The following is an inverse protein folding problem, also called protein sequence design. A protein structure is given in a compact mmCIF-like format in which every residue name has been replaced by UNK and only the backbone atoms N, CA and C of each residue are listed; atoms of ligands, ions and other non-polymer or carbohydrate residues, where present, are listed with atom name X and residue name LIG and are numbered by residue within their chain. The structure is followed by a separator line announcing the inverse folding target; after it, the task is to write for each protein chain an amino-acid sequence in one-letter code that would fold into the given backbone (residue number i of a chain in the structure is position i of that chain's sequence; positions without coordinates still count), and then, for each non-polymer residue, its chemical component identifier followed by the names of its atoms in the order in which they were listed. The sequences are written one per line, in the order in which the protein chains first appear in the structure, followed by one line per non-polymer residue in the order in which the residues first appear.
data_IF_837923315207
#
_entry.id   IF_837923315207
#
_cell.length_a   1.000
_cell.length_b   1.000
_cell.length_c   1.000
_cell.angle_alpha   90.00
_cell.angle_beta   90.00
_cell.angle_gamma   90.00
#
_symmetry.space_group_name_H-M   'P 1'
#
loop_
_entity.id
_entity.type
_entity.pdbx_description
1 polymer ?
#
# COMPACT_ATOMS: atom_id res chain seq x y z
N UNK A 1 -26.79 -11.25 -8.79
CA UNK A 1 -25.44 -11.69 -7.97
C UNK A 1 -24.31 -11.90 -9.12
N UNK A 2 -23.33 -11.13 -9.55
CA UNK A 2 -22.70 -11.31 -10.69
C UNK A 2 -21.85 -12.71 -10.13
N UNK A 3 -21.07 -13.46 -11.10
CA UNK A 3 -20.65 -14.40 -11.00
C UNK A 3 -18.98 -14.10 -10.29
N UNK A 4 -18.49 -15.01 -9.28
CA UNK A 4 -17.21 -14.60 -8.75
C UNK A 4 -16.54 -14.34 -9.48
N UNK A 5 -15.57 -12.94 -9.05
CA UNK A 5 -14.47 -12.33 -9.90
C UNK A 5 -13.08 -12.34 -9.15
N UNK A 6 -11.89 -12.65 -9.86
CA UNK A 6 -10.29 -12.57 -8.99
C UNK A 6 -10.46 -11.50 -9.44
N UNK A 7 -10.18 -10.56 -8.48
CA UNK A 7 -9.30 -9.28 -8.47
C UNK A 7 -7.85 -9.04 -8.06
N UNK A 8 -6.62 -8.74 -9.14
CA UNK A 8 -5.64 -8.27 -8.39
C UNK A 8 -4.88 -6.82 -8.48
N UNK A 9 -5.83 -6.55 -8.38
CA UNK A 9 -5.36 -5.03 -8.27
C UNK A 9 -4.70 -5.22 -6.77
N UNK A 10 -3.55 -4.44 -6.38
CA UNK A 10 -2.91 -4.33 -5.32
C UNK A 10 -3.72 -3.14 -4.24
N UNK A 11 -4.10 -3.56 -2.88
CA UNK A 11 -4.80 -3.27 -2.11
C UNK A 11 -4.19 -2.97 -0.77
N UNK A 12 -4.25 -1.99 0.07
CA UNK A 12 -3.78 -2.13 1.57
C UNK A 12 -4.92 -2.10 2.77
N UNK A 13 -4.55 -2.41 3.94
CA UNK A 13 -5.29 -1.96 5.04
C UNK A 13 -5.89 -0.47 5.34
N UNK A 14 -5.15 0.65 4.70
CA UNK A 14 -5.89 1.60 4.74
C UNK A 14 -7.12 2.25 3.53
N UNK A 15 -6.91 1.44 2.71
CA UNK A 15 -8.15 1.34 1.56
C UNK A 15 -9.37 1.29 2.45
N UNK A 16 -9.84 0.34 3.37
CA UNK A 16 -10.98 -0.06 4.00
C UNK A 16 -11.61 1.35 4.79
N UNK A 17 -11.18 2.47 5.13
CA UNK A 17 -11.31 3.36 5.53
C UNK A 17 -12.51 4.24 4.75
N UNK A 18 -11.70 4.58 3.53
CA UNK A 18 -12.23 5.50 2.65
C UNK A 18 -13.66 4.80 1.70
N UNK A 19 -12.98 3.74 1.24
CA UNK A 19 -14.21 2.64 0.48
C UNK A 19 -15.17 2.13 1.26
N UNK A 20 -15.09 2.25 3.22
CA UNK A 20 -16.35 2.06 3.79
C UNK A 20 -17.07 3.37 3.70
N UNK A 21 -16.52 4.41 4.10
CA UNK A 21 -17.40 5.88 4.07
C UNK A 21 -18.34 6.25 2.60
N UNK A 22 -17.42 5.67 1.90
CA UNK A 22 -17.94 6.19 0.40
C UNK A 22 -19.19 5.26 0.07
N UNK A 23 -19.17 3.52 0.79
CA UNK A 23 -20.31 2.62 0.33
C UNK A 23 -21.83 3.13 1.65
N UNK A 24 -21.09 3.76 2.58
CA UNK A 24 -21.86 4.39 3.26
C UNK A 24 -22.69 5.76 3.06
N UNK A 25 -22.30 6.08 1.71
CA UNK A 25 -22.35 7.43 1.46
C UNK A 25 -22.27 8.67 2.90
N UNK A 26 -21.03 8.31 3.14
CA UNK A 26 -20.50 9.36 4.33
C UNK A 26 -19.63 10.52 3.46
N UNK A 27 -19.67 11.58 3.85
CA UNK A 27 -18.36 12.36 3.16
C UNK A 27 -17.25 12.33 4.43
N UNK A 28 -15.96 12.36 4.35
CA UNK A 28 -14.97 12.50 5.35
C UNK A 28 -15.05 13.70 5.89
N UNK A 29 -14.78 14.10 7.03
CA UNK A 29 -14.29 15.08 8.08
C UNK A 29 -13.64 16.10 6.76
N UNK A 30 -13.58 17.52 7.07
CA UNK A 30 -12.84 18.17 6.42
C UNK A 30 -11.79 18.30 7.24
N UNK A 31 -10.24 18.49 6.36
CA UNK A 31 -8.74 17.99 6.99
C UNK A 31 -8.68 16.66 7.37
N UNK A 32 -9.09 15.71 7.38
CA UNK A 32 -8.82 14.44 7.73
C UNK A 32 -8.06 13.93 6.55
N UNK A 33 -6.46 13.40 7.25
CA UNK A 33 -5.46 12.94 6.00
C UNK A 33 -5.90 11.94 6.05
N UNK A 34 -6.09 11.01 5.01
CA UNK A 34 -6.38 9.60 4.64
C UNK A 34 -5.54 9.26 3.51
N UNK A 35 -4.51 8.35 4.00
CA UNK A 35 -4.08 7.86 3.01
C UNK A 35 -4.14 6.47 2.11
N UNK A 36 -5.39 5.88 2.33
CA UNK A 36 -5.86 4.95 1.87
C UNK A 36 -6.53 5.70 0.70
N UNK A 37 -6.98 4.86 -0.41
CA UNK A 37 -7.86 4.99 -1.68
C UNK A 37 -9.29 4.42 -1.50
N UNK A 38 -10.29 5.09 -2.21
CA UNK A 38 -11.56 4.45 -2.32
C UNK A 38 -11.46 3.65 -3.47
N UNK A 39 -11.37 1.95 -2.97
CA UNK A 39 -11.40 0.97 -3.75
C UNK A 39 -12.69 0.51 -4.31
N UNK A 40 -14.10 1.22 -4.11
CA UNK A 40 -15.14 0.40 -4.03
C UNK A 40 -15.38 0.17 -6.11
N UNK A 41 -14.66 1.22 -6.66
CA UNK A 41 -15.02 1.07 -8.29
C UNK A 41 -13.99 -0.36 -8.71
N UNK A 42 -13.35 -0.75 -7.95
CA UNK A 42 -12.10 -1.49 -8.65
C UNK A 42 -12.77 -2.52 -8.35
N UNK A 43 -13.13 -2.71 -6.90
CA UNK A 43 -14.38 -4.03 -6.75
C UNK A 43 -15.62 -4.42 -8.00
N UNK A 44 -16.24 -3.36 -7.82
CA UNK A 44 -17.34 -3.37 -9.12
C UNK A 44 -17.00 -3.46 -10.65
N UNK A 45 -15.79 -3.01 -10.76
CA UNK A 45 -15.45 -2.79 -12.14
C UNK A 45 -14.21 -3.24 -12.65
N UNK A 46 -13.36 -3.93 -11.79
CA UNK A 46 -11.97 -4.04 -12.16
C UNK A 46 -11.45 -2.89 -12.03
N UNK A 47 -9.99 -2.73 -12.34
CA UNK A 47 -9.53 -1.75 -12.71
C UNK A 47 -8.03 -1.45 -11.76
N UNK A 48 -7.04 -0.04 -11.83
CA UNK A 48 -6.13 -0.13 -11.11
C UNK A 48 -6.68 1.29 -10.10
N UNK A 49 -5.59 0.55 -9.02
CA UNK A 49 -5.65 2.26 -8.13
C UNK A 49 -4.98 3.25 -8.84
N UNK A 50 -4.76 4.74 -8.22
CA UNK A 50 -4.14 5.82 -8.88
C UNK A 50 -3.37 5.89 -7.94
N UNK A 51 -2.88 5.71 -6.51
CA UNK A 51 -1.85 5.99 -6.08
C UNK A 51 -1.20 4.48 -5.58
N UNK A 52 0.27 4.81 -5.16
CA UNK A 52 1.04 3.81 -4.92
C UNK A 52 0.78 3.39 -3.37
N UNK A 53 1.52 2.46 -3.03
CA UNK A 53 1.16 1.89 -1.35
C UNK A 53 2.10 2.32 -0.57
N UNK A 54 2.04 3.05 0.31
CA UNK A 54 3.77 3.48 1.00
C UNK A 54 3.47 2.67 2.26
N UNK A 55 4.59 2.17 2.69
CA UNK A 55 4.89 1.38 3.64
C UNK A 55 6.04 2.10 4.50
N UNK A 56 6.32 2.17 5.58
CA UNK A 56 7.18 2.94 6.24
C UNK A 56 7.70 1.59 7.70
N UNK A 57 8.53 1.09 8.17
CA UNK A 57 8.44 0.44 9.13
C UNK A 57 10.27 0.42 9.89
N UNK A 58 10.20 0.55 10.91
CA UNK A 58 11.46 0.52 11.93
C UNK A 58 12.53 -0.71 11.37
N UNK A 59 13.69 -0.84 11.60
CA UNK A 59 14.47 -2.00 11.54
C UNK A 59 14.82 -2.36 12.19
N UNK A 60 15.16 -3.93 12.97
CA UNK A 60 15.47 -4.57 13.80
C UNK A 60 16.98 -4.57 13.78
N UNK A 61 18.11 -3.89 14.68
CA UNK A 61 18.79 -4.14 14.92
C UNK A 61 19.53 -5.68 14.29
N UNK A 62 20.58 -5.17 13.15
CA UNK A 62 20.60 -6.77 12.96
C UNK A 62 21.40 -7.84 13.95
N UNK A 63 22.25 -6.89 15.20
CA UNK A 63 22.43 -7.84 16.03
C UNK A 63 21.48 -8.32 17.41
N UNK A 64 20.80 -7.27 17.32
CA UNK A 64 19.65 -7.77 18.34
C UNK A 64 18.08 -7.25 18.05
N UNK A 65 17.79 -8.72 17.02
CA UNK A 65 16.17 -8.93 16.85
C UNK A 65 15.25 -8.12 17.54
N UNK A 66 15.48 -8.02 19.10
CA UNK A 66 14.33 -7.18 20.18
C UNK A 66 14.52 -5.66 20.03
N UNK A 67 15.32 -5.06 19.66
CA UNK A 67 15.81 -3.57 19.90
C UNK A 67 15.63 -3.20 18.49
N UNK A 68 14.66 -2.15 18.10
CA UNK A 68 14.66 -1.75 16.68
C UNK A 68 16.12 -0.44 16.46
N UNK A 69 16.41 -0.61 15.63
CA UNK A 69 17.54 0.57 15.03
C UNK A 69 16.66 1.84 14.76
N UNK A 70 17.45 3.11 14.86
CA UNK A 70 16.88 4.33 13.92
C UNK A 70 16.77 4.48 12.81
N UNK A 71 17.28 3.37 12.08
CA UNK A 71 17.27 3.35 10.66
C UNK A 71 15.69 2.52 10.46
N UNK A 72 15.26 3.15 9.27
CA UNK A 72 13.67 2.85 9.10
C UNK A 72 13.84 2.33 7.58
N UNK A 73 12.86 1.18 6.82
CA UNK A 73 12.31 0.81 5.76
C UNK A 73 11.31 1.57 5.30
N UNK A 74 11.86 2.10 3.90
CA UNK A 74 10.57 2.95 3.12
C UNK A 74 10.68 2.29 1.94
N UNK A 75 9.08 1.51 1.56
CA UNK A 75 8.61 1.21 0.36
C UNK A 75 7.47 1.99 -0.52
N UNK A 76 7.80 1.66 -1.61
CA UNK A 76 6.34 2.16 -2.42
C UNK A 76 5.57 1.20 -3.34
N UNK A 77 4.79 0.43 -2.87
CA UNK A 77 4.40 -0.70 -3.98
C UNK A 77 3.56 0.02 -4.94
N UNK A 78 3.33 -0.26 -6.56
CA UNK A 78 2.58 0.36 -7.67
C UNK A 78 2.02 -1.44 -7.86
N UNK A 79 1.45 -0.99 -9.44
CA UNK A 79 1.01 -1.75 -10.00
C UNK A 79 1.19 -3.31 -10.46
N UNK A 80 3.39 -2.66 -10.84
CA UNK A 80 4.02 -3.46 -11.06
C UNK A 80 5.02 -3.55 -10.29
N UNK A 81 5.80 -1.89 -9.85
CA UNK A 81 7.15 -1.92 -9.74
C UNK A 81 7.04 -2.00 -8.08
N UNK A 82 8.04 -2.54 -7.08
CA UNK A 82 8.22 -2.02 -5.87
C UNK A 82 9.38 -1.49 -5.98
N UNK A 83 9.12 -0.23 -5.07
CA UNK A 83 10.81 0.92 -5.01
C UNK A 83 10.92 0.40 -3.60
N UNK A 84 11.89 0.36 -3.20
CA UNK A 84 12.28 0.31 -1.61
C UNK A 84 13.40 0.74 -1.18
N UNK A 85 13.88 1.09 -0.03
CA UNK A 85 15.03 1.75 0.89
C UNK A 85 14.93 1.13 1.92
N UNK A 86 16.12 0.72 2.75
CA UNK A 86 16.25 0.42 3.53
C UNK A 86 17.52 0.58 4.37
N UNK A 87 18.12 2.24 4.35
CA UNK A 87 19.15 2.78 4.63
C UNK A 87 18.50 4.44 5.18
N UNK A 88 17.27 4.39 4.83
CA UNK A 88 16.71 5.82 5.36
C UNK A 88 16.85 7.05 3.90
N UNK A 89 16.05 6.08 3.21
CA UNK A 89 16.29 6.56 1.40
C UNK A 89 17.79 7.31 0.86
N UNK A 90 18.48 6.42 1.64
CA UNK A 90 20.61 7.00 1.10
C UNK A 90 20.27 5.85 -0.40
N UNK A 91 20.05 4.81 -0.58
CA UNK A 91 19.56 4.04 -1.50
C UNK A 91 18.46 3.63 -1.90
N UNK A 92 18.05 3.13 -3.27
CA UNK A 92 16.95 2.60 -3.39
C UNK A 92 17.22 1.52 -4.22
N UNK A 93 16.17 0.66 -4.07
CA UNK A 93 16.46 -0.93 -5.33
C UNK A 93 14.65 -0.63 -6.05
N UNK A 94 14.69 -1.02 -6.83
CA UNK A 94 13.85 -1.31 -8.01
C UNK A 94 13.20 -2.81 -8.25
N UNK A 95 11.91 -3.06 -8.18
CA UNK A 95 11.91 -4.25 -8.37
C UNK A 95 10.33 -4.36 -9.39
N UNK A 96 10.52 -5.25 -10.74
CA UNK A 96 9.27 -5.33 -10.96
C UNK A 96 9.16 -6.53 -10.65
N UNK A 97 7.80 -6.69 -10.17
CA UNK A 97 6.88 -7.59 -9.59
C UNK A 97 6.09 -9.01 -10.33
N UNK A 98 6.45 -8.12 -11.57
CA UNK A 98 5.33 -9.06 -12.68
C UNK A 98 6.76 -10.17 -13.09
N UNK A 99 8.23 -10.06 -12.95
CA UNK A 99 8.92 -10.45 -13.75
C UNK A 99 10.08 -11.09 -12.84
N UNK A 100 9.77 -10.09 -11.51
CA UNK A 100 10.49 -11.17 -10.09
C UNK A 100 9.94 -10.87 -9.22
N UNK A 101 9.26 -12.18 -9.06
CA UNK A 101 8.33 -12.36 -7.89
C UNK A 101 9.04 -12.72 -6.81
N UNK A 102 10.28 -13.21 -6.88
CA UNK A 102 10.67 -14.25 -5.36
C UNK A 102 11.87 -13.06 -5.00
#
# INVERSE_FOLDING_TARGET
FSESAIINTPVSTSDFFPTLLAMANIENAENSAIDGENIFPVLLLGGKRENPIPFLSPLPDRLKKQTTSDDEQLALIGQQYKLISIDNGITFQLYDLLEDIS
#
